data_IF_525665531154
#
_entry.id   IF_525665531154
#
_cell.length_a   1.000
_cell.length_b   1.000
_cell.length_c   1.000
_cell.angle_alpha   90.00
_cell.angle_beta   90.00
_cell.angle_gamma   90.00
#
_symmetry.space_group_name_H-M   'P 1'
#
loop_
_entity.id
_entity.type
_entity.pdbx_description
1 polymer ?
#
# COMPACT_ATOMS: atom_id res chain seq x y z
N UNK A 1 25.62 10.52 5.29
CA UNK A 1 24.79 8.92 5.08
C UNK A 1 23.76 8.90 4.25
N UNK A 2 23.68 8.35 3.19
CA UNK A 2 22.61 8.30 2.33
C UNK A 2 21.93 7.22 2.47
N UNK A 3 20.45 7.86 2.94
CA UNK A 3 19.71 6.92 3.85
C UNK A 3 18.64 5.80 2.92
N UNK A 4 19.11 4.46 3.46
CA UNK A 4 18.59 3.43 2.65
C UNK A 4 17.22 3.60 2.08
N UNK A 5 16.88 3.27 1.02
CA UNK A 5 15.61 3.26 0.57
C UNK A 5 15.25 1.76 -0.10
N UNK A 6 13.86 1.14 0.11
CA UNK A 6 14.05 -0.06 -0.59
C UNK A 6 12.31 -0.47 -0.47
N UNK A 7 11.96 -0.84 -1.87
CA UNK A 7 10.27 -0.72 -2.07
C UNK A 7 9.76 -2.03 -1.06
N UNK A 8 8.54 -1.56 -0.63
CA UNK A 8 7.58 -2.23 0.38
C UNK A 8 6.18 -2.64 -0.49
N UNK A 9 6.02 -3.97 -0.32
CA UNK A 9 4.91 -4.58 -0.46
C UNK A 9 4.40 -5.02 0.23
N UNK A 10 2.83 -4.27 0.78
CA UNK A 10 2.07 -4.91 1.65
C UNK A 10 0.87 -5.69 1.08
N UNK A 11 0.79 -7.28 1.56
CA UNK A 11 -0.94 -7.52 0.81
C UNK A 11 -1.58 -7.93 1.90
N UNK A 12 -2.84 -8.06 1.86
CA UNK A 12 -3.91 -8.65 2.55
C UNK A 12 -4.20 -9.74 2.10
N UNK A 13 -4.70 -10.50 2.21
CA UNK A 13 -5.61 -12.07 1.78
C UNK A 13 -7.18 -12.07 2.11
N UNK A 14 -7.82 -11.90 0.95
CA UNK A 14 -9.24 -11.99 1.38
C UNK A 14 -10.32 -13.14 0.73
N UNK A 15 -11.21 -12.87 1.39
CA UNK A 15 -12.44 -13.91 0.93
C UNK A 15 -12.44 -13.26 -0.40
N UNK A 16 -13.95 -14.37 -1.06
CA UNK A 16 -14.34 -13.37 -1.98
C UNK A 16 -15.08 -12.08 -2.30
N UNK A 17 -14.60 -11.07 -2.89
CA UNK A 17 -14.87 -9.55 -2.66
C UNK A 17 -16.06 -9.73 -3.06
N UNK A 18 -17.14 -8.56 -3.75
CA UNK A 18 -17.84 -8.08 -4.54
C UNK A 18 -17.03 -7.40 -5.22
N UNK A 19 -16.71 -7.77 -7.03
CA UNK A 19 -16.74 -6.85 -8.05
C UNK A 19 -16.52 -5.21 -7.88
N UNK A 20 -18.11 -5.03 -7.33
CA UNK A 20 -18.73 -3.85 -7.31
C UNK A 20 -17.58 -3.07 -5.98
N UNK A 21 -17.57 -3.75 -5.33
CA UNK A 21 -16.59 -3.07 -4.03
C UNK A 21 -15.03 -3.04 -4.25
N UNK A 22 -14.57 -3.71 -4.95
CA UNK A 22 -13.11 -4.01 -5.20
C UNK A 22 -12.20 -2.71 -5.36
N UNK A 23 -12.81 -2.16 -6.34
CA UNK A 23 -11.67 -0.64 -6.88
C UNK A 23 -12.30 0.23 -5.26
N UNK A 24 -13.37 0.23 -4.52
CA UNK A 24 -13.59 1.27 -3.77
C UNK A 24 -12.49 0.71 -2.24
N UNK A 25 -12.23 -0.29 -1.98
CA UNK A 25 -11.50 -1.17 -1.15
C UNK A 25 -10.08 -1.44 -1.23
N UNK A 26 -9.66 -0.97 -3.03
CA UNK A 26 -8.54 -0.79 -3.32
C UNK A 26 -7.83 0.42 -2.84
N UNK A 27 -8.84 1.33 -3.14
CA UNK A 27 -8.56 2.78 -2.95
C UNK A 27 -8.32 3.25 -1.68
N UNK A 28 -9.23 3.20 -0.85
CA UNK A 28 -9.29 2.41 0.46
C UNK A 28 -7.98 2.55 1.37
N UNK A 29 -7.89 1.18 0.93
CA UNK A 29 -6.44 0.35 1.39
C UNK A 29 -5.08 1.17 0.68
N UNK A 30 -5.22 1.43 -0.06
CA UNK A 30 -3.98 2.56 -0.73
C UNK A 30 -3.69 4.03 0.10
N UNK A 31 -4.55 4.47 0.18
CA UNK A 31 -5.41 5.62 1.52
C UNK A 31 -4.64 5.89 3.08
N UNK A 32 -5.29 4.31 3.19
CA UNK A 32 -4.93 3.63 4.53
C UNK A 32 -3.32 3.48 5.04
N UNK A 33 -2.69 3.54 3.71
CA UNK A 33 -1.11 2.45 4.20
C UNK A 33 -0.67 4.41 3.84
N UNK A 34 -0.93 5.01 2.83
CA UNK A 34 -0.67 6.13 2.53
C UNK A 34 -0.48 7.51 3.65
N UNK A 35 -1.74 7.71 4.73
CA UNK A 35 -2.10 8.09 5.80
C UNK A 35 -1.39 7.95 6.96
N UNK A 36 -0.67 6.29 7.07
CA UNK A 36 -0.19 5.86 8.54
C UNK A 36 1.66 6.38 8.00
N UNK A 37 2.23 6.09 6.56
CA UNK A 37 3.53 5.95 6.25
C UNK A 37 3.56 8.03 6.79
N UNK A 38 2.78 8.82 6.49
CA UNK A 38 2.45 10.42 6.33
C UNK A 38 2.38 10.12 8.17
N UNK A 39 1.93 9.96 8.92
CA UNK A 39 2.18 9.78 10.49
C UNK A 39 3.11 9.29 10.99
N UNK A 40 3.81 8.21 10.14
CA UNK A 40 5.22 7.45 10.72
C UNK A 40 6.53 8.83 10.71
N UNK A 41 6.16 9.66 9.57
CA UNK A 41 7.21 10.56 9.45
C UNK A 41 8.16 9.75 8.33
N UNK A 42 7.71 8.54 7.70
CA UNK A 42 8.37 7.91 6.63
C UNK A 42 8.66 8.53 5.57
N UNK A 43 9.78 8.64 4.81
CA UNK A 43 9.78 9.40 3.31
C UNK A 43 9.27 7.78 2.58
N UNK A 44 9.16 8.08 1.31
CA UNK A 44 8.60 6.72 0.48
C UNK A 44 8.26 7.86 -1.22
N UNK A 45 8.55 7.41 -2.08
CA UNK A 45 8.04 7.66 -3.30
C UNK A 45 6.48 6.88 -3.40
N UNK A 46 6.12 6.72 -4.87
CA UNK A 46 4.73 6.29 -5.59
C UNK A 46 4.39 5.01 -4.47
N UNK A 47 3.15 5.35 -4.15
CA UNK A 47 2.53 4.08 -3.89
C UNK A 47 1.08 3.68 -4.91
N UNK A 48 1.59 2.36 -5.59
CA UNK A 48 0.78 1.62 -6.35
C UNK A 48 -0.02 0.68 -5.71
N UNK A 49 -1.34 0.96 -6.12
CA UNK A 49 -2.47 -0.21 -5.80
C UNK A 49 -2.75 -1.56 -6.65
N UNK A 50 -3.13 -2.68 -6.15
CA UNK A 50 -3.41 -3.60 -7.23
C UNK A 50 -4.89 -4.46 -6.05
N UNK A 51 -5.78 -5.16 -6.81
CA UNK A 51 -6.90 -5.47 -6.23
C UNK A 51 -7.32 -7.39 -7.21
N UNK A 52 -7.14 -7.93 -6.88
CA UNK A 52 -8.24 -8.97 -7.29
C UNK A 52 -9.37 -8.99 -6.13
N UNK A 53 -10.78 -10.58 -6.71
CA UNK A 53 -11.62 -10.50 -5.42
C UNK A 53 -10.91 -11.10 -4.13
N UNK A 54 -9.66 -12.08 -4.08
CA UNK A 54 -9.08 -12.44 -2.71
C UNK A 54 -7.77 -11.84 -2.52
N UNK A 55 -7.35 -10.48 -2.99
CA UNK A 55 -5.87 -9.79 -2.37
C UNK A 55 -6.52 -8.54 -2.90
N UNK A 56 -5.93 -7.64 -1.72
CA UNK A 56 -5.44 -6.41 -1.78
C UNK A 56 -4.14 -5.73 -1.72
N UNK A 57 -3.19 -5.35 -2.77
CA UNK A 57 -1.76 -5.05 -1.98
C UNK A 57 -1.71 -3.71 -2.74
N UNK A 58 -0.64 -2.39 -1.80
CA UNK A 58 0.41 -1.60 -2.36
C UNK A 58 1.86 -1.68 -2.05
N UNK A 59 2.19 -1.64 -3.32
CA UNK A 59 3.43 -1.42 -3.53
C UNK A 59 4.20 0.10 -3.15
N UNK A 60 5.04 0.24 -2.12
CA UNK A 60 5.26 1.36 -1.87
C UNK A 60 6.48 1.76 -2.53
N UNK A 61 7.08 2.81 -3.37
CA UNK A 61 8.63 2.90 -3.91
C UNK A 61 9.59 3.62 -2.81
N UNK A 62 10.58 3.23 -2.60
CA UNK A 62 11.68 4.01 -1.88
C UNK A 62 11.40 4.22 -0.81
N UNK A 63 10.85 3.33 -0.12
CA UNK A 63 10.45 3.40 1.69
C UNK A 63 11.99 3.56 2.65
N UNK A 64 11.58 5.07 2.90
CA UNK A 64 13.05 5.02 3.85
C UNK A 64 13.41 3.79 4.65
N UNK A 65 14.73 2.80 4.97
CA UNK A 65 14.68 1.84 5.85
C UNK A 65 15.59 2.75 6.71
N UNK A 66 15.55 2.34 8.53
CA UNK A 66 16.09 2.97 9.43
C UNK A 66 17.49 2.93 9.26
#
# INVERSE_FOLDING_TARGET
MTADARDFLVEIGTEELPPKALHSLEQAFASGIGAGLSKATLKHGALQSFATPRRLAVLVRHLAAR
#
